data_IF_078357563302
#
_entry.id   IF_078357563302
#
_cell.length_a   1.000
_cell.length_b   1.000
_cell.length_c   1.000
_cell.angle_alpha   90.00
_cell.angle_beta   90.00
_cell.angle_gamma   90.00
#
_symmetry.space_group_name_H-M   'P 1'
#
loop_
_entity.id
_entity.type
_entity.pdbx_description
1 polymer ?
#
# COMPACT_ATOMS: atom_id res chain seq x y z
N UNK A 1 6.70 4.24 25.13
CA UNK A 1 5.44 4.06 25.05
C UNK A 1 4.13 3.68 25.36
N UNK A 2 3.33 4.40 25.34
CA UNK A 2 1.66 4.55 24.99
C UNK A 2 0.97 3.28 24.80
N UNK A 3 1.15 2.36 25.57
CA UNK A 3 -0.12 1.38 25.56
C UNK A 3 -1.66 1.55 25.27
N UNK A 4 -1.88 1.82 24.42
CA UNK A 4 -3.44 1.78 23.73
C UNK A 4 -3.80 0.00 23.77
N UNK A 5 -5.36 0.59 24.76
CA UNK A 5 -5.78 -1.19 24.89
C UNK A 5 -7.14 -1.45 23.74
N UNK A 6 -6.73 -1.62 22.80
CA UNK A 6 -7.98 -1.94 21.76
C UNK A 6 -8.86 -2.89 21.90
N UNK A 7 -9.50 -2.81 22.92
CA UNK A 7 -10.71 -3.58 22.85
C UNK A 7 -11.59 -4.26 21.94
N UNK A 8 -11.31 -5.04 21.13
CA UNK A 8 -12.23 -5.62 19.79
C UNK A 8 -13.23 -6.61 20.10
N UNK A 9 -14.31 -6.06 20.31
CA UNK A 9 -15.40 -6.59 20.52
C UNK A 9 -16.45 -6.47 19.09
N UNK A 10 -15.85 -7.19 17.90
CA UNK A 10 -16.08 -7.40 16.57
C UNK A 10 -17.58 -8.25 16.54
N UNK A 11 -18.32 -7.45 16.78
CA UNK A 11 -20.02 -7.74 16.39
C UNK A 11 -20.37 -7.44 15.06
N UNK A 12 -20.59 -8.35 13.94
CA UNK A 12 -21.54 -8.34 12.95
C UNK A 12 -21.83 -6.73 12.50
N UNK A 13 -21.52 -6.05 12.08
CA UNK A 13 -22.01 -4.75 11.38
C UNK A 13 -20.69 -4.74 10.56
N UNK A 14 -21.10 -3.20 9.52
CA UNK A 14 -19.72 -3.03 8.39
C UNK A 14 -19.31 -1.50 9.01
N UNK A 15 -19.20 -1.66 10.54
CA UNK A 15 -18.62 -0.50 11.07
C UNK A 15 -16.97 -0.87 11.58
N UNK A 16 -16.41 0.57 10.77
CA UNK A 16 -14.96 0.47 10.77
C UNK A 16 -14.95 0.85 11.86
N UNK A 17 -13.37 -0.22 12.37
CA UNK A 17 -12.86 0.35 14.19
C UNK A 17 -11.99 1.41 13.49
N UNK A 18 -11.88 2.93 13.72
CA UNK A 18 -11.04 3.86 13.67
C UNK A 18 -10.06 4.10 14.75
N UNK A 19 -9.04 3.99 14.16
CA UNK A 19 -7.99 4.00 15.56
C UNK A 19 -7.29 5.39 14.79
N UNK A 20 -6.61 6.44 16.50
CA UNK A 20 -6.14 7.39 16.37
C UNK A 20 -4.13 7.44 16.61
N UNK A 21 -3.66 8.26 16.17
CA UNK A 21 -2.46 8.21 16.90
C UNK A 21 -1.23 8.32 15.72
N UNK A 22 -1.68 8.42 14.45
CA UNK A 22 -0.74 8.41 13.36
C UNK A 22 0.10 9.54 12.60
N UNK A 23 1.14 9.56 11.79
CA UNK A 23 1.17 10.77 11.19
C UNK A 23 1.48 10.72 9.87
N UNK A 24 0.48 11.35 8.86
CA UNK A 24 0.45 11.21 7.57
C UNK A 24 0.79 9.58 6.84
N UNK A 25 -0.69 8.74 7.77
CA UNK A 25 -0.21 7.34 7.03
C UNK A 25 -0.55 6.98 5.80
N UNK A 26 0.55 6.65 5.19
CA UNK A 26 0.88 6.41 3.72
C UNK A 26 0.59 4.56 3.18
N UNK A 27 1.03 3.91 3.86
CA UNK A 27 1.10 2.40 3.75
C UNK A 27 0.76 1.39 4.57
N UNK A 28 -0.07 0.53 4.40
CA UNK A 28 -0.10 -0.54 5.19
C UNK A 28 0.46 -1.83 4.71
N UNK A 29 0.10 -3.21 5.93
CA UNK A 29 0.15 -3.87 5.89
C UNK A 29 -0.39 -4.99 6.55
N UNK A 30 -1.21 -5.94 6.39
CA UNK A 30 -1.60 -7.13 6.81
C UNK A 30 -0.49 -8.40 7.03
N UNK A 31 -0.13 -8.87 8.31
CA UNK A 31 0.45 -9.93 8.45
C UNK A 31 -0.42 -11.09 9.40
N UNK A 32 -0.35 -12.16 9.69
CA UNK A 32 -0.74 -12.96 10.30
C UNK A 32 -0.87 -12.70 11.42
N UNK A 33 0.24 -11.57 12.31
CA UNK A 33 0.53 -11.73 13.85
C UNK A 33 0.01 -10.10 13.78
N UNK A 34 0.05 -9.28 13.39
CA UNK A 34 0.13 -7.61 13.13
C UNK A 34 -0.36 -7.34 12.14
N UNK A 35 -0.72 -5.72 12.04
CA UNK A 35 -0.90 -4.68 11.34
C UNK A 35 0.09 -3.68 11.41
N UNK A 36 0.67 -3.49 10.29
CA UNK A 36 1.51 -2.56 10.21
C UNK A 36 1.24 -0.99 9.35
N UNK A 37 1.59 -0.22 10.21
CA UNK A 37 1.36 1.07 9.23
C UNK A 37 2.45 2.24 9.18
N UNK A 38 2.87 2.44 7.32
CA UNK A 38 3.62 3.29 7.20
C UNK A 38 3.00 4.66 7.71
N UNK A 39 4.10 5.80 8.19
CA UNK A 39 3.58 7.05 8.64
C UNK A 39 4.87 7.92 8.09
N UNK A 40 4.45 8.74 7.48
CA UNK A 40 5.62 9.68 6.50
C UNK A 40 5.94 10.95 7.70
N UNK A 41 5.93 10.96 8.92
CA UNK A 41 5.88 11.93 9.90
C UNK A 41 5.13 13.02 9.60
N UNK A 42 5.73 14.52 10.43
CA UNK A 42 4.72 15.65 10.51
C UNK A 42 5.65 16.60 9.89
N UNK A 43 7.25 16.28 9.61
CA UNK A 43 7.65 17.47 8.95
C UNK A 43 7.26 17.99 7.50
N UNK A 44 7.65 19.08 7.13
CA UNK A 44 8.01 19.50 6.02
C UNK A 44 9.17 20.02 5.22
N UNK A 45 9.89 18.82 6.28
CA UNK A 45 11.42 18.98 4.79
C UNK A 45 11.33 17.43 4.41
N UNK A 46 11.64 17.30 3.27
CA UNK A 46 11.34 16.28 2.78
C UNK A 46 13.30 15.28 2.88
N UNK A 47 13.94 15.53 3.72
CA UNK A 47 15.07 15.13 3.45
C UNK A 47 15.17 15.24 5.50
N UNK A 48 13.95 15.21 6.48
CA UNK A 48 13.73 14.46 7.61
C UNK A 48 13.36 13.35 8.16
N UNK A 49 14.11 12.75 9.30
CA UNK A 49 14.05 11.54 9.34
C UNK A 49 12.67 10.82 9.97
N UNK A 50 11.50 11.79 10.44
CA UNK A 50 10.85 11.71 11.29
C UNK A 50 9.17 10.53 10.75
N UNK A 51 10.27 10.06 9.27
CA UNK A 51 9.16 9.12 9.51
C UNK A 51 9.26 7.71 10.06
N UNK A 52 8.11 6.88 10.30
CA UNK A 52 8.14 5.29 10.85
C UNK A 52 7.20 4.54 10.43
N UNK A 53 7.29 3.34 11.32
CA UNK A 53 6.17 2.05 11.07
C UNK A 53 5.89 1.97 12.18
N UNK A 54 4.33 2.02 12.38
CA UNK A 54 3.31 1.45 13.80
C UNK A 54 3.28 -0.08 13.59
N UNK A 55 2.68 -0.64 14.49
CA UNK A 55 2.63 -2.08 14.59
C UNK A 55 1.55 -2.12 15.55
N UNK A 56 0.48 -2.93 14.96
CA UNK A 56 -0.58 -3.10 15.89
C UNK A 56 -0.46 -4.52 16.37
N UNK A 57 -0.57 -5.17 17.64
CA UNK A 57 -0.66 -6.88 17.37
C UNK A 57 -1.83 -7.23 17.44
N UNK A 58 -2.16 -8.31 16.58
CA UNK A 58 -3.74 -8.81 16.84
C UNK A 58 -3.94 -9.05 17.84
N UNK A 59 -3.07 -10.23 18.54
CA UNK A 59 -3.68 -10.88 19.75
C UNK A 59 -3.73 -10.47 20.79
N UNK A 60 -3.27 -8.78 21.06
CA UNK A 60 -3.44 -8.44 22.10
C UNK A 60 -3.75 -6.57 21.99
N UNK A 61 -3.86 -6.60 20.72
CA UNK A 61 -3.87 -4.87 20.47
C UNK A 61 -3.17 -4.00 21.08
N UNK A 62 -2.42 -4.28 21.68
CA UNK A 62 -1.55 -3.45 21.48
C UNK A 62 -0.64 -2.69 20.51
N UNK A 63 -0.43 -1.44 20.70
CA UNK A 63 -0.20 -0.03 19.83
C UNK A 63 1.48 -0.21 19.85
N UNK A 64 2.48 -0.04 18.84
CA UNK A 64 3.66 0.37 19.02
C UNK A 64 3.93 1.52 17.91
N UNK A 65 4.00 2.38 18.63
CA UNK A 65 3.86 3.41 17.46
C UNK A 65 4.98 3.78 17.03
N UNK A 66 5.88 3.68 17.33
CA UNK A 66 7.53 3.49 16.50
C UNK A 66 7.88 2.38 16.60
N UNK A 67 7.30 1.61 15.80
CA UNK A 67 8.31 -0.12 15.97
C UNK A 67 9.79 0.26 15.40
N UNK A 68 9.65 0.67 13.95
CA UNK A 68 10.83 1.19 13.35
C UNK A 68 10.16 2.44 13.17
N UNK A 69 11.28 3.42 13.28
CA UNK A 69 11.84 4.61 13.18
C UNK A 69 12.79 4.64 12.19
N UNK A 70 13.38 6.09 11.98
CA UNK A 70 14.13 6.56 11.55
C UNK A 70 14.22 6.53 9.69
N UNK A 71 13.19 6.69 9.50
CA UNK A 71 12.41 6.64 7.63
C UNK A 71 12.51 7.67 7.14
N UNK A 72 12.64 8.45 5.65
CA UNK A 72 12.07 9.62 5.20
C UNK A 72 10.76 9.46 5.02
N UNK A 73 10.00 9.01 3.81
CA UNK A 73 9.19 8.84 3.19
C UNK A 73 8.90 7.41 3.12
N UNK A 74 8.22 6.46 4.25
CA UNK A 74 8.31 5.26 4.13
C UNK A 74 6.49 5.08 3.48
N UNK A 75 6.47 4.20 2.58
CA UNK A 75 5.63 4.01 1.48
C UNK A 75 4.91 2.98 1.48
N UNK A 76 4.45 1.58 0.90
CA UNK A 76 4.30 0.66 0.47
C UNK A 76 5.23 -0.54 1.49
N UNK A 77 4.65 -1.44 1.75
CA UNK A 77 4.81 -3.03 2.68
C UNK A 77 5.13 -4.05 1.95
N UNK A 78 5.65 -4.97 2.43
CA UNK A 78 5.77 -6.20 2.53
C UNK A 78 6.55 -7.25 2.89
N UNK A 79 6.23 -8.51 3.29
CA UNK A 79 6.82 -9.47 3.89
C UNK A 79 7.23 -10.68 3.55
N UNK A 80 8.35 -11.02 3.79
CA UNK A 80 8.68 -12.01 3.09
C UNK A 80 9.14 -13.31 4.76
N UNK A 81 9.01 -14.12 4.86
CA UNK A 81 9.59 -14.71 6.21
C UNK A 81 9.02 -13.65 7.31
N UNK A 82 10.30 -13.57 8.25
CA UNK A 82 10.44 -12.78 9.06
C UNK A 82 10.97 -11.44 8.83
N UNK A 83 10.58 -11.22 7.88
CA UNK A 83 11.84 -9.45 7.04
C UNK A 83 10.40 -9.10 6.36
N UNK A 84 10.30 -7.40 6.99
CA UNK A 84 9.76 -6.54 6.82
C UNK A 84 10.08 -5.91 5.61
N UNK A 85 9.74 -5.81 4.12
CA UNK A 85 10.51 -4.69 3.23
C UNK A 85 9.40 -3.45 3.74
N UNK A 86 10.24 -2.34 3.16
CA UNK A 86 9.61 -1.23 2.95
C UNK A 86 10.18 0.20 2.07
N UNK A 87 9.34 0.58 1.22
CA UNK A 87 9.54 1.70 0.30
C UNK A 87 9.98 2.78 1.17
N UNK A 88 11.06 3.44 1.02
CA UNK A 88 11.64 4.39 1.79
C UNK A 88 12.36 5.76 0.60
N UNK A 89 11.77 6.57 -0.23
CA UNK A 89 11.97 7.04 -1.23
C UNK A 89 12.70 6.28 -2.48
N UNK A 90 13.89 6.45 -2.55
CA UNK A 90 14.21 5.20 -3.48
C UNK A 90 15.05 3.94 -2.94
N UNK A 91 14.83 4.19 -2.07
CA UNK A 91 15.73 2.42 -1.18
C UNK A 91 14.40 1.58 -0.34
N UNK A 92 14.62 0.47 -0.74
CA UNK A 92 14.23 -0.68 0.14
C UNK A 92 14.82 -1.10 1.23
N UNK A 93 14.26 -0.66 2.13
CA UNK A 93 14.84 -1.00 3.42
C UNK A 93 14.01 -2.05 4.29
N UNK A 94 15.08 -3.61 4.86
CA UNK A 94 14.03 -4.78 5.52
C UNK A 94 14.39 -5.06 6.62
N UNK A 95 13.70 -5.31 7.70
CA UNK A 95 13.87 -5.33 9.35
C UNK A 95 13.29 -6.35 9.46
N UNK A 96 13.84 -7.12 10.53
CA UNK A 96 13.43 -7.86 11.35
C UNK A 96 13.26 -7.65 12.63
N UNK A 97 12.13 -8.29 13.61
CA UNK A 97 12.35 -7.53 14.55
C UNK A 97 12.26 -6.28 15.05
N UNK A 98 12.02 -5.38 14.05
CA UNK A 98 12.39 -3.75 14.19
C UNK A 98 14.19 -3.53 13.91
N UNK A 99 15.11 -4.36 13.83
CA UNK A 99 16.23 -3.97 13.06
C UNK A 99 16.43 -4.28 12.00
N UNK A 100 17.06 -3.11 11.31
CA UNK A 100 17.63 -3.00 9.80
C UNK A 100 18.56 -4.09 9.46
N UNK A 101 18.00 -4.90 8.48
CA UNK A 101 19.25 -6.40 7.87
C UNK A 101 19.44 -6.27 6.71
N UNK A 102 18.26 -5.05 5.93
CA UNK A 102 18.98 -5.07 4.71
C UNK A 102 18.45 -4.02 4.63
N UNK A 103 19.25 -3.41 3.29
CA UNK A 103 19.32 -1.82 2.65
C UNK A 103 19.53 -1.72 1.39
N UNK A 104 18.95 -1.27 0.32
CA UNK A 104 19.09 -1.26 -0.96
C UNK A 104 18.45 -0.16 -1.63
N UNK A 105 19.54 0.52 -1.89
CA UNK A 105 19.08 2.14 -2.76
C UNK A 105 19.19 1.47 -4.22
N UNK A 106 17.83 2.16 -4.91
CA UNK A 106 17.90 1.82 -6.52
C UNK A 106 18.22 2.65 -7.10
N UNK A 107 19.67 2.52 -7.88
CA UNK A 107 19.54 3.61 -8.91
C UNK A 107 19.01 3.90 -9.62
N UNK A 108 18.84 5.25 -9.95
CA UNK A 108 17.60 5.96 -10.33
C UNK A 108 16.12 5.82 -10.41
N UNK A 109 16.12 5.18 -9.35
CA UNK A 109 14.33 5.59 -8.69
C UNK A 109 14.72 6.74 -8.34
N UNK A 110 13.27 7.34 -7.79
CA UNK A 110 12.90 8.84 -7.30
C UNK A 110 11.79 8.30 -6.47
N UNK A 111 11.19 7.83 -6.31
CA UNK A 111 9.99 8.09 -5.30
C UNK A 111 8.93 6.46 -5.57
N UNK A 112 9.16 5.62 -4.71
CA UNK A 112 9.31 4.48 -4.42
C UNK A 112 7.70 4.88 -4.09
N UNK A 113 6.52 3.84 -4.50
CA UNK A 113 5.64 4.08 -3.91
C UNK A 113 4.82 2.68 -3.28
N UNK A 114 4.80 1.33 -4.23
CA UNK A 114 4.08 0.44 -3.12
C UNK A 114 4.61 -0.80 -4.09
N UNK A 115 4.66 -2.09 -3.10
CA UNK A 115 5.86 -2.99 -3.02
C UNK A 115 5.05 -4.34 -3.16
N UNK A 116 4.96 -5.42 -3.90
CA UNK A 116 4.74 -6.42 -3.86
C UNK A 116 5.75 -7.90 -3.91
N UNK A 117 5.43 -9.01 -3.61
CA UNK A 117 6.50 -9.60 -3.45
C UNK A 117 5.92 -10.88 -4.47
N UNK A 118 7.40 -10.79 -5.47
CA UNK A 118 6.92 -12.22 -6.55
C UNK A 118 7.84 -13.71 -6.56
N UNK A 119 7.08 -14.78 -5.36
CA UNK A 119 7.96 -15.33 -4.54
C UNK A 119 8.26 -14.79 -3.67
N UNK A 120 9.61 -15.80 -3.14
CA UNK A 120 10.25 -16.18 -2.11
C UNK A 120 11.73 -14.72 -1.88
N UNK A 121 11.94 -14.65 -3.26
CA UNK A 121 13.24 -13.87 -3.14
C UNK A 121 13.31 -12.67 -4.06
N UNK A 122 12.15 -12.07 -5.04
CA UNK A 122 11.86 -11.04 -5.43
C UNK A 122 11.16 -10.37 -5.08
N UNK A 123 11.48 -8.78 -4.86
CA UNK A 123 9.86 -7.97 -4.95
C UNK A 123 9.95 -7.11 -6.13
N UNK A 124 8.70 -6.77 -6.60
CA UNK A 124 8.43 -5.44 -7.45
C UNK A 124 7.81 -4.25 -7.07
N UNK A 125 8.60 -3.35 -6.92
CA UNK A 125 8.32 -2.29 -6.75
C UNK A 125 7.78 -0.75 -7.87
N UNK A 126 6.65 -0.03 -7.24
CA UNK A 126 6.54 0.48 -8.52
C UNK A 126 7.21 2.41 -8.06
N UNK A 127 7.42 2.83 -9.00
CA UNK A 127 8.62 4.21 -8.62
C UNK A 127 7.14 5.30 -9.77
N UNK A 128 6.37 6.06 -9.48
CA UNK A 128 5.32 6.91 -9.86
C UNK A 128 6.03 8.16 -10.46
N UNK A 129 7.25 8.41 -10.12
CA UNK A 129 7.64 9.53 -10.40
C UNK A 129 8.79 8.86 -11.94
N UNK A 130 9.10 7.85 -11.66
CA UNK A 130 9.46 7.47 -13.23
C UNK A 130 8.31 6.87 -14.23
N UNK A 131 7.79 6.27 -13.87
CA UNK A 131 6.61 5.81 -14.31
C UNK A 131 7.11 4.04 -14.79
N UNK A 132 7.66 3.79 -13.76
CA UNK A 132 8.43 2.67 -13.99
C UNK A 132 8.32 1.63 -12.72
N UNK A 133 8.10 0.60 -12.98
CA UNK A 133 8.11 -0.93 -12.10
C UNK A 133 9.51 -1.51 -11.75
N UNK A 134 9.91 -1.41 -10.70
CA UNK A 134 11.54 -2.04 -10.29
C UNK A 134 11.44 -3.51 -9.76
N UNK A 135 12.44 -4.56 -10.57
CA UNK A 135 12.61 -5.90 -9.80
C UNK A 135 13.74 -6.22 -9.10
N UNK A 136 13.63 -5.94 -7.90
CA UNK A 136 14.09 -5.92 -6.64
C UNK A 136 14.59 -7.90 -6.50
N UNK A 137 15.96 -8.09 -6.94
CA UNK A 137 16.44 -9.61 -6.50
C UNK A 137 16.98 -9.30 -5.01
N UNK A 138 16.60 -10.10 -4.18
CA UNK A 138 16.94 -10.29 -2.52
C UNK A 138 18.05 -10.85 -2.74
N UNK A 139 18.53 -11.96 -3.04
CA UNK A 139 19.82 -13.13 -2.98
C UNK A 139 21.28 -11.60 -3.42
N UNK A 140 20.98 -11.45 -4.99
CA UNK A 140 21.93 -10.76 -4.92
C UNK A 140 21.92 -9.37 -5.11
N UNK A 141 21.31 -8.62 -3.87
CA UNK A 141 20.95 -7.36 -3.66
C UNK A 141 20.86 -6.22 -5.01
N UNK A 142 20.47 -6.82 -6.27
CA UNK A 142 20.19 -6.29 -6.95
C UNK A 142 19.27 -5.57 -7.52
N UNK A 143 18.64 -4.21 -8.25
CA UNK A 143 17.25 -3.84 -8.95
C UNK A 143 17.09 -3.77 -10.41
N UNK A 144 16.64 -3.95 -11.16
CA UNK A 144 16.33 -3.59 -12.24
C UNK A 144 15.61 -3.12 -12.84
N UNK A 145 14.75 -2.05 -13.76
CA UNK A 145 13.93 -1.67 -14.46
C UNK A 145 13.11 -3.32 -15.30
N UNK A 146 12.01 -3.36 -14.19
CA UNK A 146 11.33 -4.58 -15.18
C UNK A 146 10.39 -3.63 -15.97
N UNK A 147 9.52 -3.13 -15.76
CA UNK A 147 8.85 -2.36 -17.00
C UNK A 147 8.45 -1.02 -16.71
N UNK A 148 8.39 0.29 -17.68
CA UNK A 148 7.99 0.90 -18.05
C UNK A 148 6.56 1.20 -18.09
N UNK A 149 5.75 1.29 -17.27
CA UNK A 149 4.67 2.15 -18.02
C UNK A 149 4.45 3.10 -18.72
N UNK A 150 3.54 3.20 -20.24
CA UNK A 150 3.09 4.03 -20.74
C UNK A 150 2.24 5.46 -20.27
N UNK A 151 3.30 6.69 -20.43
CA UNK A 151 2.46 7.38 -19.92
C UNK A 151 1.07 8.01 -19.77
N UNK A 152 0.35 7.79 -20.99
CA UNK A 152 -1.11 7.68 -21.33
C UNK A 152 -1.75 6.80 -20.34
N UNK A 153 -1.06 5.58 -19.64
CA UNK A 153 -1.88 4.90 -18.84
C UNK A 153 -1.78 5.37 -17.43
N UNK A 154 -1.43 6.44 -16.97
CA UNK A 154 -1.15 7.42 -15.87
C UNK A 154 0.33 6.41 -15.01
N UNK A 155 0.53 7.19 -13.82
CA UNK A 155 2.13 6.26 -13.56
C UNK A 155 1.44 5.34 -12.33
N UNK A 156 2.38 4.30 -12.32
CA UNK A 156 2.12 3.39 -11.53
C UNK A 156 1.93 3.40 -9.58
N UNK A 157 1.49 3.01 -8.82
CA UNK A 157 1.39 2.94 -7.59
C UNK A 157 0.97 1.88 -7.27
N UNK A 158 -0.48 1.40 -6.52
CA UNK A 158 -0.78 0.02 -5.67
C UNK A 158 -0.34 -1.28 -6.99
N UNK A 159 0.51 -1.57 -6.38
CA UNK A 159 0.77 -3.41 -6.95
C UNK A 159 0.38 -4.79 -6.01
N UNK A 160 -0.63 -5.15 -6.77
CA UNK A 160 -1.02 -6.44 -6.59
C UNK A 160 -0.60 -7.79 -7.48
N UNK A 161 0.30 -8.68 -6.92
CA UNK A 161 1.39 -10.03 -8.01
C UNK A 161 -0.54 -10.93 -7.42
N UNK A 162 -1.18 -11.16 -8.51
CA UNK A 162 -2.35 -12.43 -9.10
C UNK A 162 -1.86 -13.53 -9.59
N UNK A 163 -1.36 -15.05 -9.40
CA UNK A 163 -1.28 -15.67 -10.39
C UNK A 163 0.24 -15.21 -11.40
N UNK A 164 0.13 -15.57 -12.41
CA UNK A 164 0.82 -14.79 -13.44
C UNK A 164 0.74 -13.61 -13.97
N UNK A 165 -0.19 -13.14 -13.28
CA UNK A 165 -0.42 -11.07 -13.38
C UNK A 165 -0.06 -10.56 -12.52
N UNK A 166 0.51 -8.97 -12.84
CA UNK A 166 0.45 -7.76 -11.89
C UNK A 166 -0.75 -7.28 -11.99
N UNK A 167 -1.68 -7.01 -11.27
CA UNK A 167 -2.60 -5.98 -11.14
C UNK A 167 -1.62 -4.42 -10.63
N UNK A 168 -2.01 -3.44 -11.16
CA UNK A 168 -1.46 -2.76 -11.46
C UNK A 168 -2.83 -1.02 -11.05
N UNK A 169 -2.60 0.01 -10.09
CA UNK A 169 -3.23 0.92 -10.14
C UNK A 169 -2.24 2.44 -10.53
N UNK A 170 -3.12 3.03 -11.36
CA UNK A 170 -1.85 4.16 -11.74
C UNK A 170 -3.34 5.39 -11.38
N UNK A 171 -2.15 6.75 -11.32
CA UNK A 171 -2.72 7.95 -11.21
C UNK A 171 -1.68 9.06 -11.86
N UNK A 172 -2.96 10.15 -12.20
CA UNK A 172 -2.04 11.00 -13.33
C UNK A 172 -1.52 12.16 -12.19
N UNK A 173 0.01 12.17 -12.35
CA UNK A 173 0.39 13.37 -11.18
C UNK A 173 0.02 14.69 -11.16
N UNK A 174 -0.83 14.81 -12.69
CA UNK A 174 -1.50 16.28 -12.23
C UNK A 174 -2.70 16.66 -11.49
N UNK A 175 -2.85 15.50 -10.87
CA UNK A 175 -4.38 15.15 -10.02
C UNK A 175 -5.56 15.00 -10.90
N UNK A 176 -5.25 14.69 -12.01
CA UNK A 176 -6.75 14.68 -13.12
C UNK A 176 -7.37 13.11 -12.92
N UNK A 177 -8.34 12.73 -12.79
CA UNK A 177 -9.41 11.86 -12.84
C UNK A 177 -8.79 10.94 -14.18
N UNK A 178 -7.61 10.26 -14.40
CA UNK A 178 -7.43 9.64 -15.36
C UNK A 178 -6.76 8.69 -15.61
N UNK A 179 -6.36 8.53 -14.16
CA UNK A 179 -5.71 6.53 -13.73
C UNK A 179 -6.63 5.88 -13.96
N UNK A 180 -6.32 4.76 -14.20
CA UNK A 180 -6.50 3.28 -14.54
C UNK A 180 -6.31 2.20 -13.72
N UNK A 181 -6.74 1.28 -13.86
CA UNK A 181 -6.37 -0.27 -13.32
C UNK A 181 -5.79 -1.41 -14.36
N UNK A 182 -5.09 -1.63 -14.42
CA UNK A 182 -3.86 -2.04 -15.57
C UNK A 182 -3.82 -3.78 -14.71
N UNK A 183 -3.43 -4.45 -16.21
CA UNK A 183 -3.42 -5.83 -15.86
C UNK A 183 -2.15 -6.13 -16.73
N UNK A 184 -0.60 -6.65 -16.04
CA UNK A 184 0.07 -7.14 -17.06
C UNK A 184 0.68 -8.51 -16.58
N UNK A 185 0.74 -9.47 -17.84
CA UNK A 185 1.17 -10.48 -17.73
C UNK A 185 2.79 -10.64 -17.58
N UNK A 186 3.03 -11.46 -16.28
CA UNK A 186 4.74 -11.42 -15.74
C UNK A 186 5.58 -12.10 -16.52
N UNK A 187 5.06 -12.64 -17.38
CA UNK A 187 6.05 -13.45 -18.55
C UNK A 187 6.26 -12.77 -19.76
N UNK A 188 5.30 -12.36 -20.42
CA UNK A 188 4.94 -11.30 -21.75
C UNK A 188 5.60 -10.13 -21.24
N UNK A 189 4.75 -9.43 -20.32
CA UNK A 189 5.56 -7.61 -19.47
C UNK A 189 3.79 -7.52 -20.55
N UNK A 190 3.25 -7.81 -21.30
CA UNK A 190 2.14 -7.17 -22.01
C UNK A 190 1.13 -6.72 -20.96
N UNK A 191 0.48 -5.00 -21.14
CA UNK A 191 -0.08 -4.38 -20.36
C UNK A 191 -1.47 -4.40 -21.15
N UNK A 192 -2.50 -4.66 -20.55
CA UNK A 192 -3.77 -4.54 -20.75
C UNK A 192 -5.08 -3.70 -19.14
N UNK A 193 -6.01 -3.33 -20.12
CA UNK A 193 -6.69 -2.83 -18.79
C UNK A 193 -7.50 -3.68 -18.13
N UNK A 194 -7.44 -3.48 -16.67
CA UNK A 194 -7.81 -4.44 -15.94
C UNK A 194 -9.48 -4.29 -15.87
N UNK A 195 -9.67 -3.02 -15.70
CA UNK A 195 -11.16 -2.56 -15.23
C UNK A 195 -11.63 -1.38 -16.16
N UNK A 196 -12.46 -0.92 -16.88
CA UNK A 196 -13.49 0.22 -17.12
C UNK A 196 -13.76 0.86 -16.21
N UNK A 197 -12.62 2.01 -15.60
CA UNK A 197 -12.82 2.94 -14.50
C UNK A 197 -11.42 4.09 -15.01
N UNK A 198 -11.98 5.15 -14.64
CA UNK A 198 -11.28 6.26 -14.33
C UNK A 198 -11.25 6.51 -12.90
N UNK A 199 -10.08 6.90 -12.01
CA UNK A 199 -9.99 7.66 -10.85
C UNK A 199 -8.61 8.61 -10.67
N UNK A 200 -8.35 8.73 -9.53
CA UNK A 200 -6.51 8.82 -8.79
C UNK A 200 -6.51 7.73 -7.84
N UNK A 201 -6.27 6.35 -8.37
CA UNK A 201 -6.38 5.47 -7.85
C UNK A 201 -4.99 5.26 -6.85
N UNK A 202 -4.88 4.75 -5.71
CA UNK A 202 -3.67 4.75 -4.99
C UNK A 202 -3.21 3.39 -4.64
N UNK A 203 -4.19 2.89 -3.77
CA UNK A 203 -3.93 1.10 -2.86
C UNK A 203 -4.37 0.74 -3.65
N UNK A 204 -3.55 -0.86 -3.94
CA UNK A 204 -4.88 -2.24 -4.60
C UNK A 204 -4.49 -3.42 -3.57
N UNK A 205 -5.61 -3.74 -2.95
CA UNK A 205 -6.10 -5.23 -2.00
C UNK A 205 -6.37 -6.39 -2.57
N UNK A 206 -6.52 -7.55 -2.30
CA UNK A 206 -7.63 -8.67 -2.39
C UNK A 206 -8.25 -8.58 -1.87
N UNK A 207 -10.31 -8.76 -2.14
CA UNK A 207 -11.01 -8.78 -1.09
C UNK A 207 -11.30 -10.33 -0.86
N UNK A 208 -12.51 -10.28 -0.64
CA UNK A 208 -12.84 -11.56 -0.49
C UNK A 208 -13.35 -12.58 -1.75
N UNK A 209 -13.15 -13.90 -1.99
CA UNK A 209 -13.28 -14.88 -2.65
C UNK A 209 -12.73 -14.16 -3.94
N UNK A 210 -12.08 -13.85 -3.75
CA UNK A 210 -10.51 -13.59 -5.07
C UNK A 210 -11.38 -11.26 -5.64
N UNK A 211 -11.76 -11.25 -5.04
CA UNK A 211 -12.05 -9.39 -5.34
C UNK A 211 -11.16 -8.66 -5.27
N UNK A 212 -11.04 -7.79 -6.01
CA UNK A 212 -9.75 -6.50 -6.12
C UNK A 212 -10.72 -5.46 -5.33
N UNK A 213 -9.58 -4.79 -4.55
CA UNK A 213 -10.17 -3.62 -3.82
C UNK A 213 -9.29 -2.80 -3.97
N UNK A 214 -9.67 -1.15 -4.58
CA UNK A 214 -8.93 -0.04 -4.45
C UNK A 214 -9.35 1.26 -4.08
N UNK A 215 -7.99 1.59 -3.61
CA UNK A 215 -8.21 3.27 -2.74
C UNK A 215 -8.41 4.18 -4.37
N UNK A 216 -9.35 4.98 -3.55
CA UNK A 216 -9.53 6.28 -4.80
C UNK A 216 -9.71 7.15 -4.03
N UNK A 217 -8.65 8.70 -4.40
CA UNK A 217 -8.42 9.71 -3.72
C UNK A 217 -9.91 11.00 -3.79
N UNK A 218 -10.19 10.51 -5.08
CA UNK A 218 -11.03 11.33 -5.63
C UNK A 218 -10.38 12.76 -6.31
N UNK A 219 -11.07 13.47 -7.15
CA UNK A 219 -10.49 15.02 -8.17
C UNK A 219 -10.08 15.64 -7.13
N UNK A 220 -11.12 16.14 -5.49
CA UNK A 220 -11.18 17.01 -4.68
C UNK A 220 -10.41 16.49 -3.39
N UNK A 221 -9.91 15.22 -3.40
CA UNK A 221 -8.81 14.75 -2.66
C UNK A 221 -9.74 14.52 -1.14
N UNK A 222 -10.53 15.08 -0.81
CA UNK A 222 -11.61 14.84 0.17
C UNK A 222 -12.59 13.82 -0.02
N UNK A 223 -13.27 13.42 -0.30
CA UNK A 223 -14.49 12.42 -1.29
C UNK A 223 -13.52 10.96 -1.50
N UNK A 224 -13.04 10.36 -0.90
CA UNK A 224 -12.33 9.19 -0.93
C UNK A 224 -12.93 8.14 -0.95
N UNK A 225 -12.89 7.20 -1.85
CA UNK A 225 -13.58 5.82 -2.09
C UNK A 225 -12.87 4.76 -1.89
N UNK A 226 -13.45 3.51 -1.41
CA UNK A 226 -13.17 2.38 -1.78
C UNK A 226 -13.85 1.54 -3.04
N UNK A 227 -13.15 0.81 -3.96
CA UNK A 227 -13.88 0.30 -5.41
C UNK A 227 -13.98 -1.37 -4.64
N UNK A 228 -14.77 -2.01 -5.14
CA UNK A 228 -14.38 -3.02 -5.41
C UNK A 228 -15.28 -3.89 -6.74
N UNK A 229 -14.04 -4.62 -7.07
CA UNK A 229 -14.11 -5.50 -8.32
C UNK A 229 -14.31 -6.67 -7.82
N UNK A 230 -15.79 -6.92 -8.36
CA UNK A 230 -16.25 -8.90 -8.23
C UNK A 230 -15.17 -9.58 -9.04
N UNK A 231 -15.64 -10.96 -8.95
CA UNK A 231 -14.94 -11.83 -9.90
C UNK A 231 -15.17 -11.90 -11.05
N UNK A 232 -17.33 -11.61 -11.33
CA UNK A 232 -17.40 -11.26 -12.55
C UNK A 232 -16.92 -10.01 -13.23
N UNK A 233 -16.18 -9.26 -12.53
CA UNK A 233 -15.69 -7.88 -12.95
C UNK A 233 -16.97 -6.75 -12.58
N UNK A 234 -17.65 -6.74 -12.04
CA UNK A 234 -18.52 -6.02 -11.73
C UNK A 234 -17.96 -4.84 -10.47
N UNK A 235 -18.15 -3.58 -10.92
CA UNK A 235 -17.08 -2.35 -10.06
C UNK A 235 -18.63 -1.67 -9.24
N UNK A 236 -18.32 -1.60 -8.06
CA UNK A 236 -19.34 -1.08 -7.14
C UNK A 236 -18.43 -0.33 -5.70
N UNK A 237 -19.00 0.99 -5.43
CA UNK A 237 -18.31 1.55 -4.45
C UNK A 237 -19.07 0.66 -2.96
N UNK A 238 -18.04 0.43 -2.36
CA UNK A 238 -17.91 0.07 -0.87
C UNK A 238 -18.75 1.02 -0.28
N UNK A 239 -19.67 1.17 0.83
CA UNK A 239 -20.48 2.40 1.64
C UNK A 239 -19.39 2.45 2.72
N UNK A 240 -18.74 3.28 2.52
CA UNK A 240 -18.21 3.40 3.94
C UNK A 240 -18.10 4.59 4.34
N UNK A 241 -18.22 5.71 4.58
CA UNK A 241 -18.55 7.28 4.58
C UNK A 241 -17.95 7.79 3.75
N UNK A 242 -17.55 8.91 4.14
CA UNK A 242 -16.43 10.01 3.79
C UNK A 242 -14.88 9.63 4.05
N UNK A 243 -13.56 9.65 3.56
CA UNK A 243 -12.30 9.75 3.94
C UNK A 243 -11.85 10.40 3.57
N UNK A 244 -10.76 10.93 4.17
CA UNK A 244 -9.67 11.74 2.84
C UNK A 244 -8.76 10.74 2.46
N UNK A 245 -8.13 10.74 1.58
CA UNK A 245 -7.16 10.18 0.83
C UNK A 245 -6.74 9.06 1.46
N UNK A 246 -7.90 8.08 1.34
CA UNK A 246 -7.33 6.21 1.30
C UNK A 246 -6.47 6.24 0.72
N UNK A 247 -5.31 5.90 1.67
CA UNK A 247 -3.77 5.66 0.52
C UNK A 247 -3.84 3.95 0.15
N UNK A 248 -2.57 3.96 0.50
CA UNK A 248 -2.26 1.96 0.33
C UNK A 248 -2.83 1.20 1.11
N UNK A 249 -3.86 0.68 0.96
CA UNK A 249 -4.67 -0.68 1.75
C UNK A 249 -4.27 -1.60 0.98
N UNK A 250 -4.55 -2.64 2.81
CA UNK A 250 -4.47 -3.79 2.74
C UNK A 250 -5.21 -4.74 3.22
N UNK A 251 -5.22 -5.75 2.84
CA UNK A 251 -6.03 -7.28 3.30
C UNK A 251 -6.10 -8.12 3.08
N UNK A 252 -6.02 -8.94 4.14
CA UNK A 252 -6.66 -10.57 4.24
C UNK A 252 -7.58 -11.06 3.84
N UNK A 253 -8.57 -10.97 3.14
CA UNK A 253 -9.98 -10.84 2.87
C UNK A 253 -10.82 -11.29 3.71
N UNK A 254 -10.54 -11.02 4.76
CA UNK A 254 -11.47 -10.92 5.81
C UNK A 254 -11.73 -9.40 6.78
N UNK A 255 -10.04 -8.56 6.57
CA UNK A 255 -10.07 -7.37 7.02
C UNK A 255 -9.79 -6.78 6.23
N UNK A 256 -10.43 -5.64 6.23
CA UNK A 256 -9.79 -4.46 4.90
C UNK A 256 -9.03 -3.27 6.16
N UNK A 257 -8.01 -2.94 5.96
CA UNK A 257 -7.02 -1.77 6.53
C UNK A 257 -6.73 -0.34 5.71
N UNK A 258 -7.29 0.45 6.08
CA UNK A 258 -7.50 1.53 5.34
C UNK A 258 -6.61 3.14 6.04
N UNK A 259 -5.21 3.02 5.76
CA UNK A 259 -5.01 4.67 6.18
C UNK A 259 -5.75 5.25 5.37
N UNK A 260 -5.67 6.63 6.24
CA UNK A 260 -6.76 8.11 5.85
C UNK A 260 -5.25 9.00 6.37
N UNK A 261 -5.07 9.27 5.20
CA UNK A 261 -3.71 10.37 5.10
C UNK A 261 -3.68 11.36 6.21
N UNK A 262 -4.83 12.37 5.46
CA UNK A 262 -5.52 13.95 5.71
C UNK A 262 -5.83 13.62 6.95
N UNK A 263 -6.45 12.73 7.84
CA UNK A 263 -7.35 12.30 8.78
C UNK A 263 -5.92 12.10 9.48
N UNK A 264 -4.80 11.27 9.60
CA UNK A 264 -4.11 10.70 10.77
C UNK A 264 -4.82 9.77 11.73
N UNK A 265 -5.40 8.67 10.59
CA UNK A 265 -6.20 7.85 11.24
C UNK A 265 -5.74 6.49 10.24
N UNK A 266 -6.38 5.51 11.11
CA UNK A 266 -6.82 4.26 9.99
C UNK A 266 -7.81 3.45 10.45
N UNK A 267 -8.63 2.77 9.35
CA UNK A 267 -9.20 2.57 9.84
C UNK A 267 -9.44 1.05 9.33
N UNK A 268 -10.01 0.18 10.24
CA UNK A 268 -10.36 -1.06 10.34
C UNK A 268 -11.76 -1.76 9.95
N UNK A 269 -11.97 -2.57 8.76
CA UNK A 269 -13.20 -2.78 8.38
C UNK A 269 -13.25 -4.32 8.04
N UNK A 270 -14.50 -5.03 8.14
CA UNK A 270 -14.61 -6.37 8.25
C UNK A 270 -15.29 -6.59 7.01
N UNK A 271 -14.84 -7.08 6.02
CA UNK A 271 -15.13 -7.87 4.46
C UNK A 271 -16.21 -8.90 5.12
N UNK A 272 -17.73 -8.00 4.51
CA UNK A 272 -18.90 -8.76 4.17
C UNK A 272 -18.34 -10.53 3.83
#
# INVERSE_FOLDING_TARGET
MKKVLLSCALAGALFGLEIDGFSAPSGSLITDDAFYIANRGSSEDPQERDGFISRIVKNSGVVETNFIDDLVNPGGMAQIADVLYVCDIDTIRGFSKGQEIFNLKIEGAQSLGDITTLGSEVLLASDPARGTIWRIDLLSRTADEFVRIDPSLGSPNGLLAKGNKLLITTFDLSGKVSGRVLSMDLKSREISIFADMKGVFYGIARGKNGEILISDWSEDLLSGKIWRIDANGQIRKINLGAMQRPADISSDGKVLLIPKTLENKVELINLP
#
